data_IF_509872454354
#
_entry.id   IF_509872454354
#
_cell.length_a   1.000
_cell.length_b   1.000
_cell.length_c   1.000
_cell.angle_alpha   90.00
_cell.angle_beta   90.00
_cell.angle_gamma   90.00
#
_symmetry.space_group_name_H-M   'P 1'
#
loop_
_entity.id
_entity.type
_entity.pdbx_description
1 polymer ?
#
# COMPACT_ATOMS: atom_id res chain seq x y z
N UNK A 1 33.27 12.57 -26.66
CA UNK A 1 33.13 11.27 -26.33
C UNK A 1 32.77 11.99 -24.71
N UNK A 2 31.94 11.68 -23.69
CA UNK A 2 31.63 11.93 -22.64
C UNK A 2 31.38 10.91 -21.73
N UNK A 3 32.34 9.61 -21.34
CA UNK A 3 31.81 8.59 -20.92
C UNK A 3 31.38 9.14 -18.96
N UNK A 4 30.18 9.50 -19.18
CA UNK A 4 29.35 9.57 -18.03
C UNK A 4 28.41 8.27 -17.24
N UNK A 5 29.01 7.07 -17.68
CA UNK A 5 28.38 6.02 -17.08
C UNK A 5 27.85 5.61 -16.03
N UNK A 6 28.58 5.92 -14.67
CA UNK A 6 28.44 6.22 -13.64
C UNK A 6 28.70 7.51 -12.33
N UNK A 7 27.61 7.88 -12.81
CA UNK A 7 27.06 9.40 -11.63
C UNK A 7 25.77 8.41 -10.48
N UNK A 8 26.62 8.29 -9.43
CA UNK A 8 25.62 7.50 -8.62
C UNK A 8 24.72 8.28 -8.37
N UNK A 9 24.60 10.16 -8.64
CA UNK A 9 23.01 10.48 -8.02
C UNK A 9 22.18 10.51 -9.12
N UNK A 10 23.05 9.79 -10.34
CA UNK A 10 22.14 10.01 -11.82
C UNK A 10 21.37 8.40 -11.30
N UNK A 11 21.73 7.54 -10.83
CA UNK A 11 21.24 6.08 -10.60
C UNK A 11 20.29 6.00 -9.46
N UNK A 12 20.73 6.89 -8.42
CA UNK A 12 19.44 6.98 -7.48
C UNK A 12 18.27 7.89 -7.60
N UNK A 13 18.26 9.08 -8.71
CA UNK A 13 17.26 9.25 -8.85
C UNK A 13 16.30 8.33 -9.92
N UNK A 14 17.11 7.72 -10.89
CA UNK A 14 16.07 6.70 -11.86
C UNK A 14 15.46 5.70 -10.94
N UNK A 15 16.44 5.01 -9.83
CA UNK A 15 15.69 3.79 -8.89
C UNK A 15 14.33 5.03 -8.38
N UNK A 16 14.88 6.11 -7.94
CA UNK A 16 13.11 6.83 -6.94
C UNK A 16 11.89 6.86 -8.30
N UNK A 17 12.60 7.17 -9.35
CA UNK A 17 11.84 7.32 -11.10
C UNK A 17 10.94 5.81 -10.92
N UNK A 18 11.91 4.60 -10.93
CA UNK A 18 11.24 3.61 -10.94
C UNK A 18 9.91 2.72 -9.90
N UNK A 19 10.54 3.91 -8.46
CA UNK A 19 9.95 3.25 -7.62
C UNK A 19 8.71 3.68 -7.58
N UNK A 20 8.76 5.57 -8.12
CA UNK A 20 7.29 5.93 -8.10
C UNK A 20 6.44 5.72 -9.02
N UNK A 21 7.15 4.90 -10.14
CA UNK A 21 6.01 4.64 -11.33
C UNK A 21 5.49 2.96 -11.23
N UNK A 22 6.28 2.21 -10.42
CA UNK A 22 5.55 1.16 -9.69
C UNK A 22 3.71 0.91 -10.10
N UNK A 23 3.68 2.13 -9.05
CA UNK A 23 2.09 1.97 -8.38
C UNK A 23 0.87 1.88 -9.71
N UNK A 24 1.62 2.88 -10.64
CA UNK A 24 1.25 3.25 -12.17
C UNK A 24 0.55 1.69 -12.91
N UNK A 25 1.98 1.00 -12.91
CA UNK A 25 2.29 -0.02 -13.58
C UNK A 25 1.12 -1.44 -13.19
N UNK A 26 1.22 -1.47 -11.80
CA UNK A 26 0.52 -2.78 -11.16
C UNK A 26 -0.46 -2.76 -10.12
N UNK A 27 -1.17 -0.86 -9.84
CA UNK A 27 -2.07 -1.09 -9.06
C UNK A 27 -3.00 -1.61 -10.05
N UNK A 28 -4.39 -2.47 -9.53
CA UNK A 28 -5.36 -2.60 -10.14
C UNK A 28 -6.55 -0.86 -10.86
N UNK A 29 -6.38 -0.21 -9.94
CA UNK A 29 -6.95 0.81 -10.18
C UNK A 29 -6.08 1.93 -9.99
N UNK A 30 -6.45 3.04 -10.78
CA UNK A 30 -5.33 4.60 -10.46
C UNK A 30 -5.23 4.81 -8.39
N UNK A 31 -4.58 5.21 -8.31
CA UNK A 31 -4.38 5.77 -6.80
C UNK A 31 -3.76 7.37 -6.88
N UNK A 32 -4.66 7.41 -5.82
CA UNK A 32 -4.50 9.12 -5.27
C UNK A 32 -3.04 8.81 -5.14
N UNK A 33 -2.04 10.43 -5.44
CA UNK A 33 -0.59 10.62 -4.84
C UNK A 33 -0.74 10.89 -3.11
N UNK A 34 -1.63 11.09 -2.70
CA UNK A 34 -1.63 10.52 -1.37
C UNK A 34 -1.21 9.07 -0.74
N UNK A 35 -2.18 7.99 -1.31
CA UNK A 35 -2.32 6.94 -1.13
C UNK A 35 -0.76 6.26 -1.74
N UNK A 36 -0.56 6.58 -2.97
CA UNK A 36 0.97 6.22 -3.15
C UNK A 36 1.96 6.57 -2.59
N UNK A 37 1.99 7.90 -1.95
CA UNK A 37 2.93 8.77 -0.69
C UNK A 37 2.84 7.39 0.65
N UNK A 38 1.88 6.95 1.09
CA UNK A 38 1.66 6.12 2.20
C UNK A 38 2.35 4.30 1.44
N UNK A 39 2.23 4.11 0.56
CA UNK A 39 2.79 2.54 -0.01
C UNK A 39 3.83 2.53 -0.54
N UNK A 40 4.95 3.60 -0.98
CA UNK A 40 6.31 3.41 -1.24
C UNK A 40 6.79 4.36 -0.45
N UNK A 41 8.47 3.68 -0.36
CA UNK A 41 9.57 4.67 0.52
C UNK A 41 10.83 4.75 -0.86
N UNK A 42 11.22 5.94 -0.16
CA UNK A 42 12.90 5.61 -0.86
C UNK A 42 13.48 5.52 -0.18
N UNK A 43 14.77 4.66 0.00
CA UNK A 43 15.50 4.38 1.07
C UNK A 43 16.09 5.26 1.52
N UNK A 44 16.39 6.18 1.04
CA UNK A 44 17.13 7.90 1.69
C UNK A 44 16.67 9.60 1.41
N UNK A 45 15.17 8.92 1.47
CA UNK A 45 14.10 10.31 1.84
C UNK A 45 13.05 9.56 2.84
N UNK A 46 13.10 10.84 3.84
CA UNK A 46 12.35 11.04 5.27
C UNK A 46 10.90 10.53 4.55
N UNK A 47 10.28 9.68 5.43
CA UNK A 47 8.74 9.32 5.24
C UNK A 47 7.84 10.66 5.16
N UNK A 48 8.19 11.86 5.96
CA UNK A 48 7.70 12.92 6.01
C UNK A 48 7.48 13.71 4.50
N UNK A 49 8.99 13.48 3.94
CA UNK A 49 9.38 14.11 2.75
C UNK A 49 8.72 13.24 1.43
N UNK A 50 8.80 11.84 1.65
CA UNK A 50 8.31 11.32 0.39
C UNK A 50 7.01 11.85 -0.59
N UNK A 51 5.80 12.23 -0.07
CA UNK A 51 5.01 13.08 -0.73
C UNK A 51 5.38 14.12 -1.58
N UNK A 52 6.18 14.95 -1.09
CA UNK A 52 6.98 16.44 -1.92
C UNK A 52 8.10 15.41 -2.70
N UNK A 53 8.95 14.70 -3.17
CA UNK A 53 9.45 13.66 -4.01
C UNK A 53 8.93 13.17 -4.83
N UNK A 54 7.86 12.50 -4.38
CA UNK A 54 6.77 12.12 -5.47
C UNK A 54 6.18 12.98 -6.38
N UNK A 55 5.57 13.92 -5.47
CA UNK A 55 5.11 15.22 -6.51
C UNK A 55 5.90 15.90 -7.32
N UNK A 56 6.95 16.10 -7.39
CA UNK A 56 8.18 16.47 -7.90
C UNK A 56 8.15 15.71 -9.24
N UNK A 57 8.43 14.13 -9.20
CA UNK A 57 8.47 13.37 -10.00
C UNK A 57 7.66 13.51 -10.98
N UNK A 58 6.31 13.05 -10.74
CA UNK A 58 5.36 12.89 -11.30
C UNK A 58 4.73 14.45 -11.69
N UNK A 59 4.75 15.60 -11.23
CA UNK A 59 5.35 16.49 -12.56
C UNK A 59 5.70 16.93 -13.56
N UNK A 60 6.99 16.39 -13.01
CA UNK A 60 8.22 15.98 -14.27
C UNK A 60 7.85 15.27 -15.37
N UNK A 61 6.68 14.06 -15.26
CA UNK A 61 6.31 13.32 -16.29
C UNK A 61 4.77 13.98 -16.51
N UNK A 62 4.31 15.00 -16.39
CA UNK A 62 3.12 15.26 -16.36
C UNK A 62 2.42 15.30 -17.60
N UNK A 63 3.47 15.49 -18.90
CA UNK A 63 3.05 15.40 -20.19
C UNK A 63 2.70 13.84 -20.44
N UNK A 64 2.82 12.52 -19.49
CA UNK A 64 2.61 11.06 -19.99
C UNK A 64 1.35 10.53 -18.57
N UNK A 65 1.11 11.40 -17.56
CA UNK A 65 0.55 10.67 -16.27
C UNK A 65 -0.40 12.19 -15.76
N UNK A 66 -1.84 11.90 -15.81
CA UNK A 66 -3.33 12.33 -15.19
C UNK A 66 -3.10 12.06 -13.72
N UNK A 67 -3.67 13.68 -13.36
CA UNK A 67 -3.77 13.72 -11.51
C UNK A 67 -2.25 14.61 -11.19
N UNK A 68 -1.37 15.15 -11.95
CA UNK A 68 -0.24 15.68 -11.40
C UNK A 68 -0.08 16.92 -11.22
N UNK A 69 -1.25 17.23 -11.01
CA UNK A 69 -1.15 19.09 -10.63
C UNK A 69 -1.32 18.94 -9.11
N UNK A 70 -0.10 20.04 -8.45
CA UNK A 70 -0.20 19.82 -7.02
C UNK A 70 -2.06 20.37 -6.30
N UNK A 71 -1.45 19.54 -5.37
CA UNK A 71 -3.11 19.90 -4.75
C UNK A 71 -4.42 18.63 -5.06
N UNK A 72 -3.93 18.18 -6.33
CA UNK A 72 -5.20 17.70 -6.77
C UNK A 72 -5.31 16.26 -5.87
N UNK A 73 -6.72 15.74 -6.19
CA UNK A 73 -6.87 14.71 -5.76
C UNK A 73 -7.25 13.77 -6.78
N UNK A 74 -7.14 13.60 -8.33
CA UNK A 74 -7.59 13.24 -9.10
C UNK A 74 -6.19 11.36 -8.87
N UNK A 75 -6.61 10.62 -9.31
CA UNK A 75 -5.82 9.57 -9.24
C UNK A 75 -4.84 10.04 -10.56
N UNK A 76 -3.05 9.36 -9.78
CA UNK A 76 -2.39 9.69 -10.87
C UNK A 76 -2.30 8.32 -11.70
N UNK A 77 -2.66 8.46 -13.23
CA UNK A 77 -2.80 7.53 -13.97
C UNK A 77 -2.24 7.86 -15.68
N UNK A 78 -1.58 6.50 -16.17
CA UNK A 78 -1.05 7.07 -17.65
C UNK A 78 -2.22 7.68 -18.68
N UNK A 79 -1.79 8.98 -19.75
CA UNK A 79 -2.46 9.48 -20.86
C UNK A 79 -2.77 7.99 -21.43
N UNK A 80 -1.82 7.19 -21.74
CA UNK A 80 -1.84 6.07 -22.83
C UNK A 80 -1.30 4.91 -22.28
N UNK A 81 -1.88 3.50 -22.52
CA UNK A 81 -1.42 2.32 -22.07
C UNK A 81 0.03 2.26 -22.70
N UNK A 82 0.33 2.19 -23.89
CA UNK A 82 1.49 2.31 -24.65
C UNK A 82 3.31 2.82 -24.01
N UNK A 83 2.61 3.74 -22.53
CA UNK A 83 3.21 4.59 -22.13
C UNK A 83 4.09 3.38 -20.71
N UNK A 84 2.99 2.76 -20.38
CA UNK A 84 3.45 1.37 -19.69
C UNK A 84 4.04 0.29 -20.37
N UNK A 85 3.58 -0.03 -21.31
CA UNK A 85 4.12 -1.08 -22.24
C UNK A 85 5.66 -0.61 -22.91
N UNK A 86 6.04 0.52 -22.89
CA UNK A 86 7.01 1.30 -23.38
C UNK A 86 8.29 0.92 -21.96
N UNK A 87 7.51 0.92 -20.51
CA UNK A 87 8.56 0.57 -19.27
C UNK A 87 8.06 -0.92 -19.48
N UNK A 88 8.22 -1.41 -19.84
CA UNK A 88 7.67 -2.88 -19.80
C UNK A 88 8.70 -4.40 -20.77
N UNK A 89 8.89 -2.44 -21.74
CA UNK A 89 9.55 -3.62 -22.82
C UNK A 89 11.29 -3.34 -22.97
N UNK A 90 12.06 -3.70 -22.24
CA UNK A 90 13.80 -4.43 -21.72
C UNK A 90 14.36 -3.54 -22.83
N UNK A 91 14.01 -3.74 -24.26
CA UNK A 91 14.98 -3.43 -25.64
C UNK A 91 15.02 -2.23 -25.68
N UNK A 92 13.80 -1.22 -25.59
CA UNK A 92 12.73 0.12 -25.75
C UNK A 92 13.58 0.25 -24.83
N UNK A 93 13.08 0.81 -23.32
CA UNK A 93 13.21 1.51 -22.45
C UNK A 93 14.55 1.17 -21.62
N UNK A 94 15.02 0.25 -21.76
CA UNK A 94 16.57 -0.21 -21.11
C UNK A 94 16.47 0.16 -20.23
N UNK A 95 17.71 1.41 -19.32
CA UNK A 95 17.28 1.81 -17.93
C UNK A 95 16.51 1.47 -17.30
N UNK A 96 15.51 2.44 -17.67
CA UNK A 96 14.14 2.99 -17.58
C UNK A 96 13.30 1.56 -17.24
N UNK A 97 13.76 0.18 -18.12
CA UNK A 97 12.97 -0.77 -18.20
C UNK A 97 12.02 -0.82 -16.24
N UNK A 98 11.40 -1.27 -15.99
CA UNK A 98 10.81 -2.13 -14.97
C UNK A 98 9.78 -3.18 -14.54
N UNK A 99 10.65 -4.06 -14.52
CA UNK A 99 9.95 -5.28 -14.33
C UNK A 99 8.44 -5.43 -13.30
N UNK A 100 7.70 -6.25 -13.89
CA UNK A 100 6.13 -6.49 -13.13
C UNK A 100 6.54 -7.17 -11.43
N UNK A 101 8.11 -7.94 -11.82
CA UNK A 101 8.56 -8.46 -10.57
C UNK A 101 8.74 -7.10 -9.35
N UNK A 102 9.60 -6.19 -10.25
CA UNK A 102 9.87 -5.35 -9.12
C UNK A 102 8.71 -4.48 -8.82
N UNK A 103 7.66 -4.42 -9.81
CA UNK A 103 6.95 -2.98 -9.47
C UNK A 103 6.07 -3.92 -7.96
N UNK A 104 5.62 -5.32 -7.96
CA UNK A 104 4.65 -5.83 -7.39
C UNK A 104 5.51 -5.98 -6.10
N UNK A 105 6.72 -6.36 -6.13
CA UNK A 105 7.58 -6.24 -4.70
C UNK A 105 7.57 -4.45 -4.14
N UNK A 106 8.00 -3.44 -4.96
CA UNK A 106 7.37 -2.15 -4.46
C UNK A 106 5.89 -1.91 -3.63
N UNK A 107 4.83 -2.68 -4.15
CA UNK A 107 4.09 -2.43 -4.08
C UNK A 107 3.41 -3.46 -2.04
N UNK A 108 3.87 -4.50 -2.74
CA UNK A 108 3.65 -5.65 -1.19
C UNK A 108 4.36 -5.08 -0.03
N UNK A 109 5.41 -4.60 0.38
CA UNK A 109 5.92 -3.79 0.88
C UNK A 109 5.24 -2.74 1.39
N UNK A 110 4.99 -2.13 0.90
CA UNK A 110 3.94 -0.74 1.01
C UNK A 110 2.62 -1.36 1.59
N UNK A 111 2.08 -2.07 1.10
CA UNK A 111 0.86 -3.04 1.58
C UNK A 111 1.38 -3.03 3.17
N UNK A 112 2.52 -3.97 2.83
CA UNK A 112 2.70 -4.65 4.52
C UNK A 112 3.24 -3.28 5.64
N UNK A 113 4.34 -2.07 5.15
CA UNK A 113 4.19 -1.34 6.07
C UNK A 113 2.87 -0.62 6.80
N UNK A 114 1.83 -0.17 5.50
CA UNK A 114 0.83 0.32 5.66
C UNK A 114 -0.26 -0.69 6.67
N UNK A 115 -0.53 -2.03 6.55
CA UNK A 115 -1.43 -3.18 7.33
C UNK A 115 -0.58 -3.22 9.02
N UNK A 116 0.95 -3.21 8.80
CA UNK A 116 1.75 -3.32 9.98
C UNK A 116 1.52 -1.90 10.68
N UNK A 117 1.43 -0.70 10.47
CA UNK A 117 1.32 0.56 11.16
C UNK A 117 -0.04 1.14 11.57
N UNK A 118 -1.28 0.70 10.63
CA UNK A 118 -2.03 0.64 11.04
C UNK A 118 -3.35 -0.59 11.32
N UNK A 119 -2.60 -1.53 11.38
CA UNK A 119 -3.46 -2.50 11.88
C UNK A 119 -3.37 -2.88 13.34
N UNK A 120 -2.26 -2.31 14.14
CA UNK A 120 -1.24 -2.59 15.33
C UNK A 120 -2.14 -2.04 16.25
N UNK A 121 -2.78 -0.93 15.99
CA UNK A 121 -3.46 0.16 16.70
C UNK A 121 -4.98 -0.45 17.61
N UNK A 122 -5.13 -2.10 16.96
CA UNK A 122 -6.23 -2.85 17.39
C UNK A 122 -6.12 -4.09 18.38
N UNK A 123 -4.68 -4.24 18.25
CA UNK A 123 -3.83 -5.45 19.39
C UNK A 123 -3.66 -5.02 20.35
N UNK A 124 -3.78 -4.14 21.05
CA UNK A 124 -2.73 -3.61 22.37
C UNK A 124 -3.86 -2.67 23.32
N UNK A 125 -4.75 -3.33 23.81
CA UNK A 125 -5.66 -3.07 24.75
C UNK A 125 -6.29 -4.24 25.56
N UNK A 126 -5.93 -5.38 25.53
CA UNK A 126 -6.18 -5.92 26.47
C UNK A 126 -5.64 -6.63 27.77
N UNK A 127 -5.76 -4.88 28.66
CA UNK A 127 -5.72 -4.58 29.77
C UNK A 127 -6.56 -3.02 29.76
N UNK A 128 -7.46 -3.03 29.10
CA UNK A 128 -8.09 -1.97 29.35
C UNK A 128 -9.78 -1.49 29.97
N UNK A 129 -9.70 -0.70 31.34
CA UNK A 129 -10.94 -1.00 32.05
C UNK A 129 -12.42 -0.17 30.81
N UNK A 130 -13.90 -0.92 31.27
CA UNK A 130 -14.77 -1.18 31.17
C UNK A 130 -14.78 0.57 30.68
N UNK A 131 -14.53 1.17 30.92
CA UNK A 131 -14.76 3.11 30.62
C UNK A 131 -14.46 3.63 29.28
N UNK A 132 -13.28 2.78 28.84
CA UNK A 132 -12.85 2.75 27.55
C UNK A 132 -13.61 1.85 26.41
N UNK A 133 -15.04 0.79 26.84
CA UNK A 133 -15.92 0.87 25.88
C UNK A 133 -16.53 1.80 25.25
N UNK A 134 -17.04 2.36 25.64
CA UNK A 134 -17.64 3.66 25.40
C UNK A 134 -16.71 4.46 23.77
N UNK A 135 -15.15 4.22 23.92
CA UNK A 135 -14.39 4.90 23.02
C UNK A 135 -14.00 4.03 21.81
N UNK A 136 -14.77 2.68 22.07
CA UNK A 136 -15.02 1.89 20.67
C UNK A 136 -15.88 2.24 19.64
N UNK A 137 -16.24 3.87 19.69
CA UNK A 137 -16.91 4.54 18.52
C UNK A 137 -15.33 4.84 17.97
N UNK A 138 -14.63 4.34 17.52
CA UNK A 138 -13.85 4.40 16.77
C UNK A 138 -14.12 4.59 15.62
N UNK A 139 -14.18 5.91 14.50
CA UNK A 139 -14.45 5.81 13.28
C UNK A 139 -13.55 4.40 13.01
N UNK A 140 -14.40 3.29 12.42
CA UNK A 140 -13.37 2.01 11.52
C UNK A 140 -13.42 2.96 10.01
N UNK A 141 -13.09 4.73 10.02
CA UNK A 141 -12.74 4.88 8.92
C UNK A 141 -11.25 4.19 8.26
N UNK A 142 -11.18 3.20 7.84
CA UNK A 142 -10.61 2.71 6.74
C UNK A 142 -9.86 3.30 5.70
N UNK A 143 -8.58 4.50 5.97
CA UNK A 143 -7.54 4.74 5.44
C UNK A 143 -7.97 4.22 3.87
N UNK A 144 -7.63 5.43 2.81
CA UNK A 144 -7.84 4.83 1.63
C UNK A 144 -6.69 3.66 1.25
N UNK A 145 -5.22 4.05 1.80
CA UNK A 145 -4.03 3.36 1.98
C UNK A 145 -4.43 1.95 2.38
N UNK A 146 -4.93 1.86 3.70
CA UNK A 146 -5.27 0.60 4.48
C UNK A 146 -6.36 -0.03 3.99
N UNK A 147 -7.06 0.66 2.76
CA UNK A 147 -8.28 -0.51 2.29
C UNK A 147 -7.73 -0.93 1.13
N UNK A 148 -6.92 -0.24 0.24
CA UNK A 148 -5.84 -0.70 -0.81
C UNK A 148 -5.09 -1.66 -0.09
N UNK A 149 -4.75 -1.63 0.97
CA UNK A 149 -3.62 -2.63 1.38
C UNK A 149 -4.23 -3.62 2.00
N UNK A 150 -5.31 -3.60 1.94
CA UNK A 150 -6.02 -5.47 2.63
C UNK A 150 -6.27 -5.93 1.39
N UNK A 151 -6.91 -5.05 0.40
CA UNK A 151 -7.53 -5.50 -0.78
C UNK A 151 -6.59 -6.22 -1.77
N UNK A 152 -5.44 -6.05 -1.72
CA UNK A 152 -4.03 -6.17 -2.59
C UNK A 152 -2.93 -6.84 -2.38
N UNK A 153 -2.58 -7.05 -1.28
CA UNK A 153 -1.32 -7.07 -0.89
C UNK A 153 -1.52 -9.09 -1.26
N UNK A 154 -2.52 -9.64 -1.15
CA UNK A 154 -2.13 -11.17 -2.10
C UNK A 154 -2.09 -11.03 -3.44
N UNK A 155 -2.52 -10.36 -4.32
CA UNK A 155 -2.36 -9.99 -5.32
C UNK A 155 -0.96 -9.91 -5.73
N UNK A 156 -0.39 -8.73 -4.96
CA UNK A 156 1.21 -8.65 -5.10
C UNK A 156 1.82 -9.58 -4.57
N UNK A 157 1.54 -10.17 -4.01
CA UNK A 157 2.38 -11.22 -3.14
C UNK A 157 2.57 -12.54 -4.26
N UNK A 158 1.32 -12.92 -4.98
CA UNK A 158 1.27 -13.91 -5.86
C UNK A 158 2.04 -13.65 -6.76
N UNK A 159 2.13 -11.96 -7.58
CA UNK A 159 3.04 -12.08 -8.40
C UNK A 159 4.71 -12.65 -8.17
N UNK A 160 5.04 -12.42 -6.97
CA UNK A 160 6.32 -12.62 -6.83
C UNK A 160 6.72 -14.27 -7.00
N UNK A 161 7.62 -14.19 -7.84
CA UNK A 161 8.25 -15.79 -8.48
C UNK A 161 8.98 -16.40 -7.34
N UNK A 162 9.71 -15.29 -6.65
CA UNK A 162 10.58 -16.15 -5.26
C UNK A 162 9.99 -15.54 -4.26
N UNK A 163 8.61 -15.40 -3.48
CA UNK A 163 8.69 -14.90 -2.33
C UNK A 163 9.07 -16.06 -1.02
N UNK A 164 9.46 -15.28 -0.26
CA UNK A 164 10.24 -16.16 0.56
C UNK A 164 9.24 -16.00 2.00
N UNK A 165 8.47 -17.21 1.46
CA UNK A 165 7.19 -18.40 2.44
C UNK A 165 7.44 -17.93 3.64
N UNK A 166 8.70 -17.73 3.94
CA UNK A 166 8.74 -17.82 5.42
C UNK A 166 8.51 -16.51 6.47
N UNK A 167 9.04 -15.19 5.52
CA UNK A 167 8.08 -14.09 5.71
C UNK A 167 6.84 -13.79 5.32
N UNK A 168 6.14 -14.48 4.46
CA UNK A 168 5.21 -14.79 4.20
C UNK A 168 4.28 -15.12 5.70
N UNK A 169 4.84 -16.56 6.20
CA UNK A 169 4.16 -17.13 7.36
C UNK A 169 4.38 -16.26 8.65
N UNK A 170 5.29 -16.00 8.61
CA UNK A 170 5.61 -14.82 9.79
C UNK A 170 4.61 -13.66 10.04
N UNK A 171 4.40 -12.95 9.39
CA UNK A 171 3.27 -12.17 8.56
C UNK A 171 2.27 -12.85 9.01
N UNK A 172 1.47 -13.61 8.16
CA UNK A 172 -0.13 -14.51 8.57
C UNK A 172 0.01 -14.84 10.06
N UNK A 173 1.09 -15.37 10.85
CA UNK A 173 0.80 -15.99 11.97
C UNK A 173 0.77 -14.66 12.96
N UNK A 174 1.96 -13.83 12.60
CA UNK A 174 1.86 -12.61 14.20
C UNK A 174 0.70 -11.28 13.45
N UNK A 175 0.58 -11.58 12.16
CA UNK A 175 -0.65 -10.15 11.62
C UNK A 175 -2.01 -10.51 12.28
N UNK A 176 -2.23 -11.49 10.95
CA UNK A 176 -3.46 -12.07 10.32
C UNK A 176 -4.82 -13.08 11.45
N UNK A 177 -3.87 -13.68 11.73
CA UNK A 177 -4.43 -15.00 12.36
C UNK A 177 -4.93 -13.80 14.65
N UNK A 178 -4.48 -13.06 14.57
CA UNK A 178 -5.09 -12.33 15.76
C UNK A 178 -5.68 -11.44 15.48
N UNK A 179 -5.64 -10.97 14.26
CA UNK A 179 -6.78 -9.73 13.58
C UNK A 179 -8.48 -10.99 13.68
N UNK A 180 -7.78 -11.97 12.63
CA UNK A 180 -8.84 -13.08 12.66
C UNK A 180 -9.43 -13.64 13.73
N UNK A 181 -9.01 -13.64 15.05
CA UNK A 181 -9.66 -14.00 16.06
C UNK A 181 -10.67 -12.81 16.70
N UNK A 182 -9.80 -12.15 17.15
CA UNK A 182 -10.39 -10.54 17.32
C UNK A 182 -11.87 -10.25 16.72
N UNK A 183 -12.09 -10.63 15.47
CA UNK A 183 -13.01 -9.89 14.49
C UNK A 183 -14.21 -10.94 14.67
N UNK A 184 -13.92 -12.19 14.91
CA UNK A 184 -14.76 -13.77 15.07
C UNK A 184 -15.27 -13.49 16.84
N UNK A 185 -14.48 -13.27 17.80
CA UNK A 185 -14.89 -12.94 19.07
C UNK A 185 -15.92 -11.13 19.12
N UNK A 186 -15.03 -10.41 18.54
CA UNK A 186 -16.38 -9.24 18.30
C UNK A 186 -17.61 -9.48 18.48
N UNK A 187 -17.70 -10.35 17.11
CA UNK A 187 -19.16 -11.05 16.02
C UNK A 187 -19.83 -12.07 16.93
N UNK A 188 -19.29 -12.63 17.92
CA UNK A 188 -19.86 -13.84 18.28
C UNK A 188 -20.82 -12.62 19.57
N UNK A 189 -19.61 -11.54 20.24
CA UNK A 189 -19.91 -10.74 21.80
C UNK A 189 -20.90 -10.10 20.98
N UNK A 190 -21.48 -9.96 19.82
CA UNK A 190 -22.60 -8.83 19.06
C UNK A 190 -23.70 -9.76 19.12
N UNK A 191 -23.57 -11.02 18.35
CA UNK A 191 -24.65 -11.71 18.22
C UNK A 191 -24.98 -12.33 19.79
N UNK A 192 -24.37 -12.92 20.47
CA UNK A 192 -25.03 -12.92 22.12
C UNK A 192 -25.56 -11.93 22.86
N UNK A 193 -25.27 -10.65 22.71
CA UNK A 193 -25.93 -9.46 23.17
C UNK A 193 -27.24 -9.11 22.28
N UNK A 194 -27.14 -9.24 21.25
CA UNK A 194 -28.27 -9.27 20.34
C UNK A 194 -29.34 -10.14 20.93
N UNK A 195 -28.98 -11.37 20.95
CA UNK A 195 -29.81 -12.57 21.81
C UNK A 195 -29.96 -12.53 22.95
N UNK A 196 -29.42 -11.65 24.05
CA UNK A 196 -29.69 -11.07 25.00
C UNK A 196 -30.86 -10.21 25.34
N UNK A 197 -31.23 -9.12 24.40
CA UNK A 197 -32.20 -8.38 24.29
C UNK A 197 -33.40 -8.62 23.81
N UNK A 198 -33.18 -9.89 22.72
CA UNK A 198 -34.51 -10.53 22.48
C UNK A 198 -34.61 -12.04 23.49
N UNK A 199 -35.33 -11.93 24.68
CA UNK A 199 -35.26 -13.87 25.09
C UNK A 199 -36.70 -14.02 24.04
N UNK A 200 -36.40 -15.43 23.67
CA UNK A 200 -37.28 -16.22 22.83
C UNK A 200 -38.90 -16.47 24.14
N UNK A 201 -39.81 -15.61 23.80
CA UNK A 201 -40.68 -16.26 24.85
C UNK A 201 -40.95 -17.59 23.90
N UNK A 202 -40.55 -18.50 25.05
CA UNK A 202 -41.24 -20.27 24.87
C UNK A 202 -42.20 -20.03 25.26
N UNK A 203 -43.48 -20.11 24.54
CA UNK A 203 -44.62 -20.85 24.46
C UNK A 203 -45.07 -21.91 25.08
#
# INVERSE_FOLDING_TARGET
MLSSQDDPMQEKTLKRIKIALAPIQCAPKPLTLHVISKLIQFEDVDAEDTLSVLQGIYQSLSSLLTGTSPGSRDPIASFHASILEFFEDEEQSKRFCLSREFSNGVMLKGCYDVMKSQLHFNMWNSTLPEWIVDRWSLPLDCTEELQHAKDQWTRYLIAQKDTDVQSLLEWVYYCILPWGELQLQNRMEHFLSHQALHPVVSI
#
